data_IF_276867450505
#
_entry.id   IF_276867450505
#
_cell.length_a   1.000
_cell.length_b   1.000
_cell.length_c   1.000
_cell.angle_alpha   90.00
_cell.angle_beta   90.00
_cell.angle_gamma   90.00
#
_symmetry.space_group_name_H-M   'P 1'
#
loop_
_entity.id
_entity.type
_entity.pdbx_description
1 polymer ?
#
# COMPACT_ATOMS: atom_id res chain seq x y z
N UNK A 1 -4.51 0.87 -16.31
CA UNK A 1 -2.86 1.47 -16.34
C UNK A 1 -2.63 0.57 -15.45
N UNK A 2 -1.52 -0.76 -15.44
CA UNK A 2 -1.37 -1.31 -14.19
C UNK A 2 0.32 -1.21 -13.69
N UNK A 3 0.49 -1.41 -12.23
CA UNK A 3 1.40 -1.07 -11.82
C UNK A 3 1.80 -2.30 -10.93
N UNK A 4 3.22 -1.62 -11.03
CA UNK A 4 4.39 -3.02 -10.51
C UNK A 4 4.22 -2.96 -9.03
N UNK A 5 4.19 -3.26 -7.67
CA UNK A 5 4.66 -3.32 -6.72
C UNK A 5 5.85 -3.64 -6.11
N UNK A 6 6.70 -2.89 -5.54
CA UNK A 6 7.75 -3.50 -4.64
C UNK A 6 7.54 -2.73 -3.30
N UNK A 7 8.00 -3.54 -2.36
CA UNK A 7 8.03 -3.81 -0.74
C UNK A 7 9.10 -3.08 -0.30
N UNK A 8 8.87 -2.45 0.78
CA UNK A 8 10.36 -1.96 1.14
C UNK A 8 10.44 -2.97 2.27
N UNK A 9 12.02 -3.53 2.60
CA UNK A 9 11.90 -4.38 3.69
C UNK A 9 11.27 -4.21 4.73
N UNK A 10 10.99 -2.90 5.37
CA UNK A 10 10.49 -2.72 6.18
C UNK A 10 8.67 -2.76 6.27
N UNK A 11 7.91 -2.64 5.33
CA UNK A 11 7.09 -2.98 5.01
C UNK A 11 6.59 -4.81 5.09
N UNK A 12 7.92 -5.46 4.71
CA UNK A 12 6.96 -6.82 5.25
C UNK A 12 7.35 -7.29 6.09
N UNK A 13 8.37 -6.91 7.03
CA UNK A 13 8.54 -6.63 8.71
C UNK A 13 7.04 -6.57 9.17
N UNK A 14 6.73 -5.62 8.74
CA UNK A 14 5.13 -4.62 9.39
C UNK A 14 4.08 -5.97 9.03
N UNK A 15 3.99 -6.47 7.94
CA UNK A 15 2.73 -7.30 7.32
C UNK A 15 3.09 -8.64 8.29
N UNK A 16 4.56 -9.31 8.13
CA UNK A 16 4.47 -10.42 8.75
C UNK A 16 4.02 -10.23 10.47
N UNK A 17 3.51 -9.03 11.17
CA UNK A 17 3.11 -8.88 12.38
C UNK A 17 2.16 -8.85 12.60
N UNK A 18 1.05 -8.84 11.37
CA UNK A 18 -0.32 -8.91 11.48
C UNK A 18 -0.69 -10.04 11.58
N UNK A 19 -2.01 -9.97 11.76
CA UNK A 19 -2.81 -11.80 11.85
C UNK A 19 -3.04 -11.99 10.52
N UNK A 20 -2.99 -13.13 10.72
CA UNK A 20 -3.21 -13.99 8.92
C UNK A 20 -4.35 -13.45 8.16
N UNK A 21 -5.55 -12.99 9.16
CA UNK A 21 -6.67 -12.19 8.49
C UNK A 21 -6.57 -11.37 7.66
N UNK A 22 -5.95 -9.85 8.49
CA UNK A 22 -5.58 -8.50 8.67
C UNK A 22 -4.25 -8.70 7.37
N UNK A 23 -3.49 -9.61 6.92
CA UNK A 23 -2.44 -9.68 6.30
C UNK A 23 -3.19 -9.91 5.03
N UNK A 24 -4.11 -11.21 4.70
CA UNK A 24 -4.80 -11.49 3.67
C UNK A 24 -5.17 -10.39 3.53
N UNK A 25 -6.49 -9.48 4.04
CA UNK A 25 -7.34 -8.76 3.81
C UNK A 25 -6.51 -7.70 2.86
N UNK A 26 -5.07 -7.36 3.72
CA UNK A 26 -4.49 -6.10 2.81
C UNK A 26 -4.06 -6.28 1.87
N UNK A 27 -3.00 -7.89 1.39
CA UNK A 27 -2.67 -7.60 0.25
C UNK A 27 -3.75 -8.10 -0.60
N UNK A 28 -5.03 -8.58 -0.42
CA UNK A 28 -5.83 -8.48 -1.71
C UNK A 28 -6.42 -7.44 -2.14
N UNK A 29 -6.35 -5.80 -1.13
CA UNK A 29 -6.35 -4.68 -1.62
C UNK A 29 -5.37 -3.91 -2.16
N UNK A 30 -3.93 -4.11 -2.09
CA UNK A 30 -2.65 -3.87 -2.55
C UNK A 30 -2.85 -4.90 -3.90
N UNK A 31 -3.32 -5.24 -4.35
CA UNK A 31 -3.18 -6.85 -5.63
C UNK A 31 -4.32 -5.87 -6.43
N UNK A 32 -5.16 -5.39 -5.58
CA UNK A 32 -6.49 -4.72 -6.56
C UNK A 32 -6.11 -3.21 -6.85
N UNK A 33 -5.29 -2.91 -6.00
CA UNK A 33 -4.79 -1.75 -6.43
C UNK A 33 -4.02 -1.22 -7.67
N UNK A 34 -2.69 -2.44 -8.40
CA UNK A 34 -2.63 -2.33 -8.80
C UNK A 34 -2.95 -2.29 -10.30
N UNK A 35 -4.18 -2.20 -10.58
CA UNK A 35 -5.33 -1.96 -11.54
C UNK A 35 -5.92 -0.21 -11.39
N UNK A 36 -5.23 0.67 -12.29
CA UNK A 36 -5.95 2.05 -12.13
C UNK A 36 -5.71 2.68 -10.64
N UNK A 37 -4.97 2.28 -9.17
CA UNK A 37 -5.11 2.87 -8.42
C UNK A 37 -6.66 2.15 -7.12
N UNK A 38 -7.50 1.26 -7.62
CA UNK A 38 -8.37 1.27 -7.25
C UNK A 38 -8.22 1.05 -5.99
N UNK A 39 -9.71 1.36 -5.21
CA UNK A 39 -9.76 1.05 -3.34
C UNK A 39 -10.06 2.75 -3.10
N UNK A 40 -9.36 2.69 -1.62
CA UNK A 40 -9.51 4.22 -1.02
C UNK A 40 -8.27 4.51 -0.89
N UNK A 41 -8.05 4.88 -1.83
CA UNK A 41 -6.30 5.52 -2.56
C UNK A 41 -6.99 6.67 -2.54
N UNK A 42 -5.91 7.78 -1.39
CA UNK A 42 -6.02 9.32 -1.63
C UNK A 42 -4.65 9.71 -1.86
N UNK A 43 -4.13 10.86 -2.55
CA UNK A 43 -3.26 11.06 -2.46
C UNK A 43 -2.87 12.22 -1.61
N UNK A 44 -1.90 12.51 -0.75
CA UNK A 44 -1.61 13.33 0.25
C UNK A 44 -1.03 14.64 -0.21
N UNK A 45 -1.25 15.76 0.58
CA UNK A 45 -0.47 17.09 -0.10
C UNK A 45 0.79 17.16 0.74
N UNK A 46 1.82 17.53 0.55
CA UNK A 46 3.06 17.83 1.25
C UNK A 46 3.64 16.78 2.04
N UNK A 47 3.39 15.85 1.39
CA UNK A 47 3.57 14.18 2.16
C UNK A 47 4.66 13.17 1.27
N UNK A 48 5.95 12.86 1.93
CA UNK A 48 6.41 11.92 1.22
C UNK A 48 6.49 10.48 2.20
N UNK A 49 5.84 9.79 2.16
CA UNK A 49 5.01 9.36 0.83
C UNK A 49 3.50 9.69 0.55
N UNK A 50 3.18 9.89 -0.87
CA UNK A 50 2.66 11.13 -1.28
C UNK A 50 1.17 10.21 -1.71
N UNK A 51 0.75 9.15 -1.26
CA UNK A 51 -0.30 8.26 -1.47
C UNK A 51 -0.41 7.44 0.25
N UNK A 52 -1.96 7.22 0.33
CA UNK A 52 -2.58 6.29 1.19
C UNK A 52 -3.58 5.05 0.75
N UNK A 53 -2.97 4.01 0.81
CA UNK A 53 -4.61 3.06 0.72
C UNK A 53 -4.58 3.01 2.14
N UNK A 54 -6.50 2.81 2.27
CA UNK A 54 -6.98 2.13 3.89
C UNK A 54 -7.76 0.76 3.71
N UNK A 55 -7.25 0.40 4.27
CA UNK A 55 -7.44 -0.79 4.36
C UNK A 55 -8.37 -1.38 5.81
N UNK A 56 -9.84 -1.10 6.55
CA UNK A 56 -10.33 -1.11 7.72
C UNK A 56 -9.62 -0.18 8.50
N UNK A 57 -9.00 -0.60 9.51
CA UNK A 57 -8.08 0.33 10.37
C UNK A 57 -5.99 0.52 10.10
N UNK A 58 -6.24 0.13 8.79
CA UNK A 58 -4.38 0.52 8.43
C UNK A 58 -4.81 0.95 7.94
N UNK A 59 -3.50 2.08 7.96
CA UNK A 59 -3.08 2.96 6.96
C UNK A 59 -1.98 2.68 5.93
N UNK A 60 -1.83 2.44 4.54
CA UNK A 60 -0.59 1.86 4.06
C UNK A 60 -0.35 3.12 2.93
N UNK A 61 0.45 3.31 3.07
CA UNK A 61 1.59 4.55 2.49
C UNK A 61 2.16 4.22 1.84
N UNK A 62 2.17 4.84 0.76
CA UNK A 62 2.72 4.71 -0.96
C UNK A 62 2.88 5.88 -1.56
N UNK A 63 4.48 5.18 -2.71
CA UNK A 63 4.74 6.10 -3.66
C UNK A 63 4.53 5.76 -4.87
N UNK A 64 4.35 6.49 -6.27
CA UNK A 64 4.05 5.77 -7.74
C UNK A 64 5.38 7.39 -7.75
N UNK A 65 6.13 6.18 -8.44
CA UNK A 65 7.21 6.46 -9.51
C UNK A 65 6.91 5.67 -10.66
N UNK A 66 7.05 6.38 -11.97
CA UNK A 66 6.41 5.95 -13.64
C UNK A 66 5.02 4.96 -13.38
N UNK A 67 5.39 4.01 -13.39
CA UNK A 67 4.63 2.74 -12.95
C UNK A 67 4.81 1.83 -12.03
N UNK A 68 5.59 2.43 -11.32
CA UNK A 68 6.32 1.57 -9.80
C UNK A 68 5.43 2.27 -8.53
N UNK A 69 4.87 0.89 -7.71
CA UNK A 69 4.49 1.51 -6.35
C UNK A 69 5.51 1.12 -5.35
N UNK A 70 6.12 2.47 -4.91
CA UNK A 70 6.91 1.81 -3.66
C UNK A 70 6.45 2.10 -2.14
N UNK A 71 6.18 0.69 -1.33
CA UNK A 71 5.62 0.86 -0.11
C UNK A 71 6.67 1.41 1.05
N UNK A 72 6.16 2.04 2.24
CA UNK A 72 7.17 2.53 2.88
C UNK A 72 6.86 2.59 4.59
N UNK A 73 5.08 2.40 5.03
CA UNK A 73 4.73 1.86 6.12
C UNK A 73 3.45 1.52 6.42
N UNK A 74 3.43 0.93 7.15
CA UNK A 74 1.68 0.40 7.40
C UNK A 74 1.78 1.17 9.05
N UNK A 75 0.65 1.57 9.14
CA UNK A 75 0.02 3.04 10.56
C UNK A 75 -1.24 2.16 11.29
#
# INVERSE_FOLDING_TARGET
MKYQIQFKPKAIKDLEKLSSQDRTRIMAKIEAMKDNLQGDVKQLKNFTPNYRLRVGNYRILFEVEEITLKYLQLN
#
